data_IF_344036861306
#
_entry.id   IF_344036861306
#
_cell.length_a   1.000
_cell.length_b   1.000
_cell.length_c   1.000
_cell.angle_alpha   90.00
_cell.angle_beta   90.00
_cell.angle_gamma   90.00
#
_symmetry.space_group_name_H-M   'P 1'
#
loop_
_entity.id
_entity.type
_entity.pdbx_description
1 polymer ?
#
# COMPACT_ATOMS: atom_id res chain seq x y z
N UNK A 1 11.45 -1.06 9.42
CA UNK A 1 10.32 -1.51 10.75
C UNK A 1 9.78 0.22 10.83
N UNK A 2 9.80 0.71 11.68
CA UNK A 2 8.91 1.89 11.72
C UNK A 2 8.63 3.22 10.91
N UNK A 3 10.19 3.84 10.49
CA UNK A 3 10.14 4.67 9.40
C UNK A 3 10.07 3.92 8.57
N UNK A 4 9.80 2.92 8.25
CA UNK A 4 9.67 2.24 6.66
C UNK A 4 7.89 2.20 6.36
N UNK A 5 7.26 1.68 7.42
CA UNK A 5 5.85 1.73 7.88
C UNK A 5 5.76 2.92 7.69
N UNK A 6 5.88 3.74 8.18
CA UNK A 6 5.75 5.35 7.86
C UNK A 6 5.24 6.07 6.63
N UNK A 7 7.12 5.63 5.99
CA UNK A 7 6.85 5.97 4.44
C UNK A 7 6.07 5.28 3.63
N UNK A 8 5.42 4.05 3.94
CA UNK A 8 4.34 3.57 2.95
C UNK A 8 2.79 3.91 3.31
N UNK A 9 2.94 4.18 4.83
CA UNK A 9 1.66 5.53 4.93
C UNK A 9 1.47 7.03 4.31
N UNK A 10 2.75 7.69 4.53
CA UNK A 10 2.80 8.43 4.00
C UNK A 10 2.50 8.58 2.20
N UNK A 11 3.21 7.86 1.35
CA UNK A 11 3.10 7.78 0.04
C UNK A 11 1.87 6.73 -0.45
N UNK A 12 0.86 6.68 0.44
CA UNK A 12 -0.26 5.25 0.09
C UNK A 12 -0.72 5.82 -1.43
N UNK A 13 -1.14 6.87 -1.10
CA UNK A 13 -2.12 7.73 -2.74
C UNK A 13 -0.59 7.48 -4.29
N UNK A 14 0.04 7.77 -3.52
CA UNK A 14 1.45 7.51 -4.95
C UNK A 14 1.52 6.32 -5.43
N UNK A 15 1.80 5.49 -4.32
CA UNK A 15 1.84 4.48 -4.53
C UNK A 15 0.41 3.30 -4.97
N UNK A 16 -0.61 4.25 -4.57
CA UNK A 16 -2.12 3.52 -5.54
C UNK A 16 -2.18 3.83 -6.53
N UNK A 17 -1.54 5.24 -6.92
CA UNK A 17 -1.83 5.47 -8.10
C UNK A 17 -0.67 5.06 -9.16
N UNK A 18 0.63 4.39 -8.62
CA UNK A 18 1.71 3.50 -9.43
C UNK A 18 0.85 2.06 -9.96
N UNK A 19 0.70 1.23 -8.85
CA UNK A 19 -0.17 0.23 -9.26
C UNK A 19 -1.45 0.34 -9.98
N UNK A 20 -2.49 0.97 -10.09
CA UNK A 20 -2.95 1.30 -10.92
C UNK A 20 -2.45 1.56 -12.30
N UNK A 21 -1.85 2.38 -12.32
CA UNK A 21 -1.21 3.06 -14.19
C UNK A 21 -0.73 1.59 -14.05
N UNK A 22 0.11 0.75 -13.68
CA UNK A 22 0.86 -0.72 -13.94
C UNK A 22 -0.59 -1.43 -14.86
N UNK A 23 -1.58 -1.80 -13.89
CA UNK A 23 -3.14 -2.29 -14.53
C UNK A 23 -3.34 -1.66 -15.85
N UNK A 24 -3.35 -0.48 -15.51
CA UNK A 24 -3.58 0.36 -16.76
C UNK A 24 -3.21 0.43 -17.76
N UNK A 25 -1.71 0.03 -18.02
CA UNK A 25 -0.56 0.07 -19.35
C UNK A 25 -0.31 -1.61 -19.24
N UNK A 26 -0.82 -2.45 -18.49
CA UNK A 26 -0.72 -3.97 -19.04
C UNK A 26 -2.13 -4.03 -19.70
N UNK A 27 -3.09 -3.57 -19.68
CA UNK A 27 -4.67 -3.82 -20.26
C UNK A 27 -4.67 -3.17 -21.40
N UNK A 28 -3.91 -2.02 -21.49
CA UNK A 28 -4.24 -1.12 -22.85
C UNK A 28 -2.52 -1.23 -23.88
N UNK A 29 -2.19 -2.09 -22.92
CA UNK A 29 -0.96 -2.46 -23.93
C UNK A 29 -1.06 -3.15 -25.36
N UNK A 30 -0.80 -2.95 -26.81
CA UNK A 30 -1.37 -3.75 -28.14
C UNK A 30 -0.16 -4.70 -27.89
N UNK A 31 0.87 -4.41 -27.87
CA UNK A 31 2.14 -5.36 -28.00
C UNK A 31 2.35 -6.08 -26.73
N UNK A 32 2.94 -7.36 -26.17
CA UNK A 32 3.60 -7.82 -24.83
C UNK A 32 4.75 -6.59 -24.76
N UNK A 33 4.78 -5.97 -23.44
CA UNK A 33 5.52 -4.83 -23.29
C UNK A 33 6.96 -5.60 -22.75
N UNK A 34 7.73 -6.94 -22.61
CA UNK A 34 8.64 -7.18 -22.13
C UNK A 34 8.83 -8.90 -22.58
N UNK A 35 9.89 -8.11 -23.41
CA UNK A 35 10.65 -9.13 -24.38
C UNK A 35 12.05 -10.02 -22.81
N UNK A 36 11.55 -11.03 -22.43
CA UNK A 36 12.62 -11.86 -21.95
C UNK A 36 11.52 -13.42 -21.36
N UNK A 37 10.98 -13.59 -22.33
CA UNK A 37 10.20 -15.20 -22.40
C UNK A 37 11.12 -16.00 -22.91
N UNK A 38 12.23 -16.32 -22.51
CA UNK A 38 13.22 -17.42 -23.05
C UNK A 38 12.18 -18.57 -23.86
N UNK A 39 12.73 -18.90 -25.39
CA UNK A 39 12.56 -19.68 -25.98
C UNK A 39 11.18 -20.59 -26.03
N UNK A 40 10.45 -20.63 -27.46
CA UNK A 40 9.98 -21.60 -27.85
C UNK A 40 8.63 -20.22 -28.83
N UNK A 41 9.09 -20.52 -30.20
CA UNK A 41 8.41 -19.36 -31.21
C UNK A 41 7.31 -20.42 -31.19
N UNK A 42 5.95 -19.83 -30.51
CA UNK A 42 4.70 -20.14 -31.79
C UNK A 42 3.88 -19.04 -31.54
N UNK A 43 3.46 -18.22 -32.58
CA UNK A 43 2.92 -16.90 -33.03
C UNK A 43 1.33 -16.65 -33.17
N UNK A 44 0.75 -17.52 -32.01
CA UNK A 44 -0.80 -16.96 -31.29
C UNK A 44 -0.57 -17.42 -30.03
N UNK A 45 -0.07 -16.22 -29.50
CA UNK A 45 -0.13 -15.76 -28.26
C UNK A 45 -2.07 -15.14 -27.95
N UNK A 46 -2.61 -15.68 -27.03
CA UNK A 46 -4.02 -14.94 -26.85
C UNK A 46 -3.49 -13.74 -25.93
N UNK A 47 -3.43 -12.50 -26.88
CA UNK A 47 -2.99 -11.00 -26.04
C UNK A 47 -4.01 -11.38 -24.78
N UNK A 48 -4.97 -11.73 -24.38
CA UNK A 48 -5.83 -11.67 -23.37
C UNK A 48 -5.23 -12.53 -22.35
N UNK A 49 -4.58 -13.66 -22.61
CA UNK A 49 -4.11 -14.55 -22.16
C UNK A 49 -2.74 -14.11 -21.55
N UNK A 50 -1.83 -13.11 -22.01
CA UNK A 50 -0.73 -12.92 -21.74
C UNK A 50 -0.51 -11.57 -20.97
N UNK A 51 -1.77 -10.91 -21.00
CA UNK A 51 -2.44 -9.80 -20.37
C UNK A 51 -2.51 -10.31 -18.65
N UNK A 52 -3.46 -11.41 -18.75
CA UNK A 52 -3.70 -12.40 -17.18
C UNK A 52 -2.58 -12.75 -16.61
N UNK A 53 -1.80 -13.29 -17.56
CA UNK A 53 -0.74 -13.57 -17.36
C UNK A 53 0.39 -12.64 -16.09
N UNK A 54 0.49 -11.33 -16.86
CA UNK A 54 1.14 -10.10 -16.32
C UNK A 54 0.41 -9.85 -15.09
N UNK A 55 -0.39 -9.60 -15.34
CA UNK A 55 -1.67 -9.35 -13.85
C UNK A 55 -1.42 -9.73 -12.80
N UNK A 56 -1.26 -11.50 -13.35
CA UNK A 56 -1.50 -12.33 -12.03
C UNK A 56 -0.08 -12.83 -11.57
N UNK A 57 1.11 -12.15 -12.41
CA UNK A 57 2.65 -12.39 -11.62
C UNK A 57 2.92 -10.49 -12.34
N UNK A 58 2.72 -9.81 -11.27
CA UNK A 58 3.70 -8.34 -12.04
C UNK A 58 4.84 -8.53 -10.84
N UNK A 59 5.68 -7.54 -11.38
CA UNK A 59 7.03 -6.90 -10.79
C UNK A 59 6.94 -6.92 -9.27
N UNK A 60 7.74 -7.59 -8.56
CA UNK A 60 7.88 -7.57 -7.41
C UNK A 60 7.45 -6.71 -6.53
N UNK A 61 8.20 -5.24 -7.15
CA UNK A 61 7.83 -4.22 -6.37
C UNK A 61 6.12 -3.50 -6.33
N UNK A 62 5.48 -4.01 -7.34
CA UNK A 62 4.00 -3.77 -7.91
C UNK A 62 3.43 -4.94 -6.72
N UNK A 63 3.74 -6.39 -6.39
CA UNK A 63 3.24 -7.16 -5.89
C UNK A 63 3.43 -6.69 -4.39
N UNK A 64 4.52 -5.75 -3.84
CA UNK A 64 4.93 -5.89 -2.57
C UNK A 64 3.72 -4.16 -2.49
N UNK A 65 3.61 -3.87 -3.17
CA UNK A 65 3.03 -2.24 -2.62
C UNK A 65 1.62 -2.92 -3.03
N UNK A 66 0.56 -3.93 -3.59
CA UNK A 66 -0.22 -3.92 -3.11
C UNK A 66 -0.51 -4.93 -1.81
N UNK A 67 0.24 -5.70 -1.62
CA UNK A 67 0.32 -6.15 -0.17
C UNK A 67 0.38 -5.19 1.26
N UNK A 68 1.25 -4.04 0.76
CA UNK A 68 0.87 -3.06 1.91
C UNK A 68 -0.31 -2.36 1.43
N UNK A 69 -1.01 -2.32 0.62
CA UNK A 69 -2.63 -1.71 0.54
C UNK A 69 -3.27 -2.82 1.53
N UNK A 70 -3.29 -4.20 1.49
CA UNK A 70 -3.78 -5.01 1.48
C UNK A 70 -4.16 -4.40 3.67
N UNK A 71 -2.93 -4.41 4.19
CA UNK A 71 -2.52 -4.13 5.36
C UNK A 71 -2.77 -2.60 5.88
N UNK A 72 -2.60 -1.53 5.06
CA UNK A 72 -3.29 -0.15 5.60
C UNK A 72 -4.58 -0.31 5.17
N UNK A 73 -5.58 -1.10 4.35
CA UNK A 73 -6.80 -1.00 4.35
C UNK A 73 -7.53 -1.86 5.49
N UNK A 74 -6.88 -3.21 5.90
CA UNK A 74 -7.21 -3.22 7.04
C UNK A 74 -7.01 -3.09 8.29
N UNK A 75 -5.81 -2.10 8.09
CA UNK A 75 -5.84 -1.10 9.17
C UNK A 75 -6.64 -0.05 9.44
N UNK A 76 -7.24 0.46 8.91
CA UNK A 76 -8.60 1.55 8.78
C UNK A 76 -9.47 0.69 9.25
N UNK A 77 -9.70 -0.39 8.42
CA UNK A 77 -10.81 -0.95 8.63
C UNK A 77 -11.11 -1.89 9.97
N UNK A 78 -9.76 -1.91 10.94
CA UNK A 78 -9.98 -2.00 11.84
C UNK A 78 -10.22 -0.98 13.44
N UNK A 79 -9.66 0.32 12.64
CA UNK A 79 -10.16 1.86 13.24
C UNK A 79 -11.22 2.28 13.29
N UNK A 80 -11.66 2.04 12.13
CA UNK A 80 -13.29 2.35 11.72
C UNK A 80 -14.12 2.55 12.98
N UNK A 81 -14.84 3.95 12.63
CA UNK A 81 -15.52 4.48 13.76
C UNK A 81 -14.68 5.06 14.84
N UNK A 82 -13.43 5.01 14.92
CA UNK A 82 -12.50 5.55 16.14
C UNK A 82 -12.34 6.55 15.57
N UNK A 83 -11.38 7.19 17.20
CA UNK A 83 -10.56 8.35 17.10
C UNK A 83 -9.22 8.25 16.49
N UNK A 84 -9.13 7.23 16.36
CA UNK A 84 -7.72 6.81 15.60
C UNK A 84 -7.98 6.92 14.29
N UNK A 85 -9.20 6.40 13.63
CA UNK A 85 -9.21 6.46 11.87
C UNK A 85 -9.20 7.76 11.96
N UNK A 86 -9.69 8.59 12.71
CA UNK A 86 -9.46 10.59 12.33
C UNK A 86 -7.93 10.57 12.48
N UNK A 87 -7.02 10.30 13.83
CA UNK A 87 -5.79 10.46 13.84
C UNK A 87 -5.38 9.88 12.22
N UNK A 88 -5.32 8.64 11.64
CA UNK A 88 -4.41 7.93 10.70
C UNK A 88 -4.88 8.59 9.82
N UNK A 89 -6.02 9.43 9.36
CA UNK A 89 -6.43 10.32 7.96
C UNK A 89 -5.77 11.58 8.28
N UNK A 90 -5.52 12.46 9.41
CA UNK A 90 -5.26 13.50 9.81
C UNK A 90 -3.74 13.49 9.77
N UNK A 91 -3.03 12.76 9.64
CA UNK A 91 -1.74 12.99 9.96
C UNK A 91 -0.96 11.95 8.42
N UNK A 92 -1.68 11.19 7.73
CA UNK A 92 -1.07 10.40 6.99
C UNK A 92 -2.10 10.70 5.47
N UNK A 93 -3.12 11.16 5.45
CA UNK A 93 -3.46 11.50 4.23
C UNK A 93 -3.71 12.91 4.05
N UNK A 94 -4.00 13.83 5.16
CA UNK A 94 -4.38 14.89 5.17
C UNK A 94 -2.47 15.73 5.41
N UNK A 95 -1.48 15.31 5.89
CA UNK A 95 -0.55 15.63 6.68
C UNK A 95 -0.63 16.98 7.55
N UNK A 96 -1.85 17.18 8.15
CA UNK A 96 -1.77 18.11 9.40
C UNK A 96 -0.37 18.30 10.25
N UNK A 97 -0.59 19.06 10.37
CA UNK A 97 0.66 19.17 12.05
C UNK A 97 0.27 18.84 13.42
N UNK A 98 1.39 18.15 14.07
CA UNK A 98 0.47 18.04 15.90
C UNK A 98 -0.34 18.29 16.30
N UNK A 99 -0.07 19.59 16.83
CA UNK A 99 -1.00 20.66 16.96
C UNK A 99 -2.02 21.08 16.42
N UNK A 100 -2.35 20.93 15.22
CA UNK A 100 -3.70 21.04 14.79
C UNK A 100 -4.83 19.57 15.48
N UNK A 101 -4.12 18.76 15.41
CA UNK A 101 -4.51 17.33 15.62
C UNK A 101 -4.94 17.62 16.89
N UNK A 102 -3.95 17.76 17.84
CA UNK A 102 -4.54 17.49 19.22
C UNK A 102 -5.72 18.53 19.39
N UNK A 103 -5.18 20.04 18.69
CA UNK A 103 -6.84 20.83 18.91
C UNK A 103 -8.15 19.96 18.50
N UNK A 104 -7.99 19.40 16.98
CA UNK A 104 -9.00 18.90 15.98
C UNK A 104 -9.82 17.92 17.48
N UNK A 105 -8.89 16.61 17.91
CA UNK A 105 -9.34 15.48 18.49
C UNK A 105 -9.32 15.51 19.66
N UNK A 106 -9.18 17.04 20.72
CA UNK A 106 -8.87 17.26 21.99
C UNK A 106 -8.51 16.05 22.83
N UNK A 107 -7.32 15.97 22.39
CA UNK A 107 -6.60 14.78 22.89
C UNK A 107 -4.79 15.64 23.45
N UNK A 108 -4.52 15.30 24.21
CA UNK A 108 -3.12 15.48 24.78
C UNK A 108 -2.28 14.96 24.01
N UNK A 109 -0.70 15.19 24.02
CA UNK A 109 0.28 15.08 23.40
C UNK A 109 1.00 13.47 23.69
N UNK A 110 0.46 12.91 24.89
CA UNK A 110 1.13 11.88 25.27
C UNK A 110 -0.26 10.66 24.63
N UNK A 111 -1.05 10.97 24.63
CA UNK A 111 -2.17 10.36 23.90
C UNK A 111 -1.77 10.11 22.47
N UNK A 112 -1.46 11.41 21.86
CA UNK A 112 -1.21 11.38 20.35
C UNK A 112 -0.14 10.37 19.93
N UNK A 113 0.88 10.52 20.81
CA UNK A 113 1.85 9.22 20.69
C UNK A 113 1.51 8.20 20.72
N UNK A 114 0.96 7.75 21.74
CA UNK A 114 0.48 6.86 22.05
C UNK A 114 -0.96 6.03 21.03
N UNK A 115 -1.17 6.43 20.34
CA UNK A 115 -2.26 6.13 19.57
C UNK A 115 -1.79 5.98 18.34
N UNK A 116 -0.87 6.77 17.84
CA UNK A 116 -0.06 6.28 16.58
C UNK A 116 0.80 5.45 16.92
N UNK A 117 1.79 4.88 17.67
CA UNK A 117 2.44 3.97 17.86
C UNK A 117 1.56 2.79 18.22
N UNK A 118 0.35 2.60 18.50
CA UNK A 118 -0.30 1.95 18.44
C UNK A 118 -0.99 1.19 17.13
N UNK A 119 -1.17 2.53 16.36
CA UNK A 119 -1.38 1.93 14.71
C UNK A 119 -0.27 1.13 14.19
N UNK A 120 1.49 1.88 14.41
CA UNK A 120 2.44 1.82 13.61
C UNK A 120 2.72 0.04 14.31
N UNK A 121 2.33 -0.24 15.12
CA UNK A 121 2.64 -1.85 16.12
C UNK A 121 1.62 -3.09 14.97
N UNK A 122 0.29 -1.83 15.20
CA UNK A 122 -0.69 -2.82 14.63
C UNK A 122 -0.31 -3.23 12.94
N UNK A 123 0.55 -2.33 12.23
CA UNK A 123 0.81 -2.45 10.97
C UNK A 123 2.02 -3.15 10.99
N UNK A 124 2.75 -2.89 11.37
CA UNK A 124 3.78 -3.62 12.14
C UNK A 124 3.62 -5.45 11.90
N UNK A 125 2.82 -5.66 12.85
CA UNK A 125 2.25 -7.12 13.02
C UNK A 125 1.66 -7.47 11.83
N UNK A 126 1.06 -7.20 11.35
CA UNK A 126 0.55 -7.44 10.01
C UNK A 126 1.44 -7.84 8.69
N UNK A 127 2.08 -6.38 8.87
CA UNK A 127 3.01 -6.41 7.89
C UNK A 127 4.46 -8.21 7.52
N UNK A 128 4.60 -8.49 9.40
CA UNK A 128 5.25 -9.05 9.59
C UNK A 128 5.15 -10.70 9.36
N UNK A 129 3.63 -10.71 9.59
CA UNK A 129 2.67 -12.28 8.91
C UNK A 129 2.30 -12.50 7.43
N UNK A 130 2.49 -11.27 6.39
CA UNK A 130 2.62 -11.34 5.40
C UNK A 130 3.92 -11.35 4.67
N UNK A 131 5.50 -11.06 5.54
CA UNK A 131 6.25 -11.74 5.34
C UNK A 131 7.14 -10.14 4.84
N UNK A 132 7.02 -9.24 4.85
CA UNK A 132 7.37 -7.68 4.09
C UNK A 132 8.12 -7.39 4.85
N UNK A 133 8.74 -7.48 6.35
CA UNK A 133 9.31 -7.34 7.10
C UNK A 133 9.53 -8.68 7.88
N UNK A 134 11.23 -8.53 8.06
CA UNK A 134 12.27 -9.86 9.12
C UNK A 134 11.82 -9.03 10.10
N UNK A 135 11.12 -9.46 11.19
CA UNK A 135 11.19 -8.48 13.19
C UNK A 135 12.56 -9.67 13.95
#
# INVERSE_FOLDING_TARGET
>A
IYKEIEWHLYHYFDLKREVKEYREKVLNSSTPLFGKVGEGQSYHSDSTAIKALMLAKPPKEIEEYEKWFAIIEKTIQKFKNTDKEKLLQLIYFDEKGREYIQKRLHIERATYFYWKDEIVLYIALLAAQENLIKV
#
